data_IF_273123487691
#
_entry.id   IF_273123487691
#
_cell.length_a   1.000
_cell.length_b   1.000
_cell.length_c   1.000
_cell.angle_alpha   90.00
_cell.angle_beta   90.00
_cell.angle_gamma   90.00
#
_symmetry.space_group_name_H-M   'P 1'
#
loop_
_entity.id
_entity.type
_entity.pdbx_description
1 polymer ?
#
# COMPACT_ATOMS: atom_id res chain seq x y z
N UNK A 1 14.13 -3.84 14.15
CA UNK A 1 13.03 -4.95 13.56
C UNK A 1 11.64 -3.93 14.36
N UNK A 2 11.36 -3.33 15.63
CA UNK A 2 10.01 -3.42 15.67
C UNK A 2 10.44 -1.43 16.04
N UNK A 3 11.52 -1.14 16.26
CA UNK A 3 12.05 0.54 16.43
C UNK A 3 12.03 1.32 14.93
N UNK A 4 12.37 0.10 13.87
CA UNK A 4 12.02 0.63 12.68
C UNK A 4 11.14 0.41 11.84
N UNK A 5 10.40 -0.45 11.99
CA UNK A 5 8.89 -0.68 11.58
C UNK A 5 8.07 0.40 11.94
N UNK A 6 7.91 0.60 13.83
CA UNK A 6 7.05 1.87 13.81
C UNK A 6 7.61 3.07 13.24
N UNK A 7 8.90 3.74 13.19
CA UNK A 7 9.10 4.97 12.50
C UNK A 7 9.08 4.56 10.97
N UNK A 8 8.94 3.57 10.46
CA UNK A 8 8.33 3.47 8.82
C UNK A 8 6.90 3.49 8.84
N UNK A 9 6.41 3.10 9.94
CA UNK A 9 4.91 3.30 9.66
C UNK A 9 4.66 4.72 9.83
N UNK A 10 4.89 5.16 11.24
CA UNK A 10 4.72 6.91 11.65
C UNK A 10 5.40 7.69 10.54
N UNK A 11 6.19 7.42 9.81
CA UNK A 11 6.70 8.25 8.36
C UNK A 11 5.43 8.39 7.12
N UNK A 12 4.93 7.34 7.32
CA UNK A 12 3.95 6.88 6.19
C UNK A 12 2.17 7.40 6.97
N UNK A 13 2.39 7.31 8.22
CA UNK A 13 0.60 7.84 9.32
C UNK A 13 0.85 9.40 8.52
N UNK A 14 2.06 10.11 7.98
CA UNK A 14 1.78 11.70 7.55
C UNK A 14 1.35 11.87 6.14
N UNK A 15 0.84 11.11 5.65
CA UNK A 15 0.21 10.60 4.00
C UNK A 15 -1.48 11.27 4.27
N UNK A 16 -1.50 12.29 3.62
CA UNK A 16 -2.97 12.46 3.28
C UNK A 16 -4.14 11.10 3.21
N UNK A 17 -4.80 11.16 4.02
CA UNK A 17 -5.95 10.18 3.55
C UNK A 17 -5.67 8.81 4.34
N UNK A 18 -4.78 9.03 5.51
CA UNK A 18 -4.23 7.55 6.14
C UNK A 18 -5.28 7.01 7.09
N UNK A 19 -5.34 5.84 7.07
CA UNK A 19 -6.35 5.15 8.53
C UNK A 19 -5.60 4.65 9.37
N UNK A 20 -6.29 4.75 10.51
CA UNK A 20 -5.75 3.60 11.57
C UNK A 20 -5.08 2.44 10.87
N UNK A 21 -6.37 1.88 9.94
CA UNK A 21 -5.86 0.18 9.82
C UNK A 21 -4.93 0.46 8.49
N UNK A 22 -4.77 1.25 7.50
CA UNK A 22 -3.32 1.73 6.97
C UNK A 22 -2.17 1.57 7.50
N UNK A 23 -2.20 2.31 8.84
CA UNK A 23 -1.27 2.42 9.94
C UNK A 23 -0.85 1.68 9.79
N UNK A 24 -1.37 0.58 10.26
CA UNK A 24 -1.29 -0.53 10.92
C UNK A 24 -0.64 -2.14 9.98
N UNK A 25 -1.53 -1.66 8.67
CA UNK A 25 -0.57 -2.61 8.03
C UNK A 25 0.95 -2.23 7.72
N UNK A 26 0.98 -0.96 7.34
CA UNK A 26 2.26 -0.25 7.09
C UNK A 26 3.15 -1.08 8.58
N UNK A 27 2.79 -0.66 9.13
CA UNK A 27 3.77 -1.47 10.81
C UNK A 27 4.19 -2.68 10.12
N UNK A 28 3.01 -4.08 10.31
CA UNK A 28 2.96 -5.28 9.67
C UNK A 28 4.18 -5.58 8.26
N UNK A 29 4.20 -4.79 7.32
CA UNK A 29 5.23 -4.23 6.18
C UNK A 29 6.31 -4.11 6.53
N UNK A 30 6.45 -2.96 7.64
CA UNK A 30 7.88 -2.86 8.21
C UNK A 30 8.72 -3.55 9.30
N UNK A 31 7.84 -4.49 9.95
CA UNK A 31 8.07 -5.58 10.58
C UNK A 31 8.41 -6.95 9.23
N UNK A 32 8.08 -7.28 8.31
CA UNK A 32 8.23 -8.32 7.43
C UNK A 32 9.61 -8.01 6.45
N UNK A 33 9.95 -6.46 6.25
CA UNK A 33 11.00 -6.04 5.49
C UNK A 33 12.35 -6.31 6.51
N UNK A 34 11.49 -5.93 7.94
CA UNK A 34 12.90 -6.27 8.87
C UNK A 34 13.52 -7.25 8.88
N UNK A 35 12.39 -7.98 9.10
CA UNK A 35 12.63 -10.03 8.99
C UNK A 35 13.20 -10.13 7.90
N UNK A 36 13.04 -9.95 6.54
CA UNK A 36 13.83 -10.15 5.31
C UNK A 36 15.02 -9.88 5.51
N UNK A 37 15.37 -8.57 5.71
CA UNK A 37 16.43 -8.07 6.36
C UNK A 37 17.78 -9.28 7.06
N UNK A 38 16.91 -9.11 8.17
CA UNK A 38 17.62 -10.00 9.20
C UNK A 38 17.77 -11.43 8.64
N UNK A 39 17.12 -12.14 7.85
CA UNK A 39 17.46 -13.40 7.26
C UNK A 39 17.98 -13.75 6.23
N UNK A 40 18.01 -12.63 5.34
CA UNK A 40 18.66 -12.65 4.04
C UNK A 40 20.34 -11.83 4.28
N UNK A 41 20.56 -10.69 5.20
CA UNK A 41 21.30 -9.82 5.80
C UNK A 41 21.58 -9.33 4.60
N UNK A 42 20.50 -9.12 3.80
CA UNK A 42 21.19 -8.10 2.83
C UNK A 42 19.75 -7.11 2.38
N UNK A 43 19.94 -5.71 2.20
CA UNK A 43 19.21 -5.07 1.66
C UNK A 43 18.30 -5.02 0.53
N UNK A 44 18.96 -5.45 -0.41
CA UNK A 44 18.29 -5.55 -1.76
C UNK A 44 16.94 -6.84 -1.60
N UNK A 45 17.47 -7.79 -0.81
CA UNK A 45 16.35 -8.54 -0.51
C UNK A 45 14.93 -7.73 -0.56
N UNK A 46 15.16 -6.90 0.73
CA UNK A 46 13.81 -5.94 1.15
C UNK A 46 13.77 -4.94 0.14
N UNK A 47 14.68 -4.44 -0.67
CA UNK A 47 14.51 -3.64 -2.14
C UNK A 47 13.64 -4.36 -3.26
N UNK A 48 14.14 -5.46 -3.23
CA UNK A 48 13.00 -6.22 -4.23
C UNK A 48 12.39 -6.78 -3.80
N UNK A 49 11.70 -7.05 -2.87
CA UNK A 49 10.56 -7.77 -2.25
C UNK A 49 9.43 -6.38 -2.43
N UNK A 50 10.02 -5.43 -1.46
CA UNK A 50 9.14 -3.82 -1.80
C UNK A 50 9.02 -3.46 -3.30
N UNK A 51 9.67 -3.68 -4.53
CA UNK A 51 9.36 -3.43 -5.76
C UNK A 51 8.48 -4.25 -6.58
N UNK A 52 8.82 -5.71 -6.15
CA UNK A 52 7.77 -6.88 -6.45
C UNK A 52 6.54 -6.40 -5.80
N UNK A 53 6.62 -5.90 -4.17
CA UNK A 53 4.41 -5.75 -3.90
C UNK A 53 3.98 -4.54 -4.87
N UNK A 54 4.82 -3.39 -5.21
CA UNK A 54 4.36 -2.31 -5.80
C UNK A 54 3.96 -2.80 -6.99
N UNK A 55 5.10 -3.45 -7.72
CA UNK A 55 4.46 -3.73 -9.25
C UNK A 55 3.10 -4.83 -9.25
N UNK A 56 3.08 -5.17 -8.48
CA UNK A 56 1.60 -6.86 -8.07
C UNK A 56 1.46 -5.63 -7.63
N UNK A 57 1.04 -4.66 -7.10
CA UNK A 57 -0.12 -4.38 -6.87
C UNK A 57 -0.76 -3.01 -7.62
N UNK A 58 0.17 -2.43 -8.66
CA UNK A 58 0.22 -1.39 -9.59
C UNK A 58 -0.18 -2.33 -10.98
N UNK A 59 0.89 -2.73 -11.45
CA UNK A 59 0.62 -3.35 -12.57
C UNK A 59 -0.15 -4.47 -13.17
N UNK A 60 -0.61 -5.63 -11.85
CA UNK A 60 -1.01 -6.41 -12.24
C UNK A 60 -2.70 -6.23 -11.62
N UNK A 61 -3.10 -5.73 -10.43
CA UNK A 61 -4.19 -5.38 -9.69
C UNK A 61 -5.02 -4.20 -10.06
N UNK A 62 -3.77 -3.51 -10.73
CA UNK A 62 -4.91 -1.72 -10.95
C UNK A 62 -5.32 -1.16 -9.90
N UNK A 63 -4.13 -1.53 -8.26
CA UNK A 63 -4.95 -0.67 -7.38
C UNK A 63 -3.51 0.19 -7.02
N UNK A 64 -3.97 1.72 -6.59
CA UNK A 64 -3.52 2.70 -6.33
C UNK A 64 -2.16 2.71 -5.25
N UNK A 65 -1.30 2.42 -6.17
CA UNK A 65 -0.35 2.60 -4.89
C UNK A 65 0.83 3.98 -4.78
N UNK A 66 0.50 4.35 -3.10
CA UNK A 66 0.90 5.77 -2.83
C UNK A 66 0.21 6.71 -3.33
N UNK A 67 -1.07 6.43 -3.74
CA UNK A 67 -1.89 7.72 -4.24
C UNK A 67 -1.74 7.99 -5.75
N UNK A 68 -0.87 7.27 -6.72
CA UNK A 68 -0.93 7.17 -8.14
C UNK A 68 -1.36 5.92 -8.74
N UNK A 69 -2.17 6.46 -9.51
CA UNK A 69 -3.54 5.64 -10.25
C UNK A 69 -2.76 4.64 -11.49
N UNK A 70 -2.95 3.35 -11.39
CA UNK A 70 -2.06 2.31 -11.91
C UNK A 70 -3.13 2.10 -13.11
N UNK A 71 -2.90 1.69 -14.31
CA UNK A 71 -3.92 1.10 -14.94
C UNK A 71 -2.80 -0.25 -15.48
N UNK A 72 -3.47 -0.60 -14.28
CA UNK A 72 -2.91 -2.60 -14.43
C UNK A 72 -3.62 -3.42 -15.17
N UNK A 73 -3.14 -4.51 -15.52
CA UNK A 73 -3.72 -5.78 -16.45
C UNK A 73 -4.94 -5.86 -15.96
N UNK A 74 -5.50 -6.00 -14.19
CA UNK A 74 -6.63 -6.31 -14.14
C UNK A 74 -7.55 -5.16 -13.26
N UNK A 75 -8.61 -5.11 -13.57
CA UNK A 75 -9.48 -3.62 -12.69
C UNK A 75 -9.87 -4.39 -11.59
N UNK A 76 -9.31 -4.47 -10.47
CA UNK A 76 -10.08 -4.28 -8.84
C UNK A 76 -10.98 -2.99 -8.59
N UNK A 77 -12.12 -3.77 -8.46
CA UNK A 77 -13.07 -3.19 -8.27
C UNK A 77 -13.05 -2.82 -6.60
N UNK A 78 -12.78 -1.84 -5.74
CA UNK A 78 -12.84 -2.33 -4.16
C UNK A 78 -14.23 -1.49 -4.42
N UNK A 79 -15.34 -2.69 -4.29
CA UNK A 79 -16.83 -2.13 -4.57
C UNK A 79 -17.27 -2.51 -2.90
N UNK A 80 -16.88 -1.65 -1.44
CA UNK A 80 -17.01 -2.18 -0.08
C UNK A 80 -17.47 -0.41 0.21
N UNK A 81 -18.71 -0.40 0.83
CA UNK A 81 -19.22 0.74 1.39
C UNK A 81 -18.33 1.01 3.21
N UNK A 82 -17.58 -0.26 3.49
CA UNK A 82 -17.12 -0.38 4.73
C UNK A 82 -15.78 0.14 4.37
N UNK A 83 -15.94 1.80 4.77
CA UNK A 83 -14.50 2.24 4.49
C UNK A 83 -13.55 2.16 5.74
N UNK A 84 -13.79 0.92 6.80
CA UNK A 84 -12.83 0.83 8.15
C UNK A 84 -12.15 -0.67 7.15
N UNK A 85 -12.60 -1.32 6.39
CA UNK A 85 -11.95 -2.36 5.90
C UNK A 85 -11.03 -2.44 4.75
N UNK A 86 -11.30 -1.30 4.13
CA UNK A 86 -10.75 -1.06 2.61
C UNK A 86 -10.27 0.11 2.59
N UNK A 87 -10.10 0.74 3.78
CA UNK A 87 -9.08 1.47 3.89
C UNK A 87 -9.21 2.79 2.93
N UNK A 88 -10.81 2.90 1.94
CA UNK A 88 -10.80 4.08 1.04
C UNK A 88 -10.04 5.30 0.87
N UNK A 89 -9.51 5.93 1.88
CA UNK A 89 -9.11 6.75 1.90
C UNK A 89 -7.29 7.13 1.03
N UNK A 90 -7.08 6.36 0.16
CA UNK A 90 -6.19 6.30 -0.52
C UNK A 90 -6.11 5.68 -1.52
N UNK A 91 -6.19 6.60 -2.20
CA UNK A 91 -6.66 6.80 -3.54
C UNK A 91 -7.40 6.63 -4.64
N UNK A 92 -8.60 6.02 -4.05
CA UNK A 92 -9.86 5.60 -4.92
C UNK A 92 -11.32 6.70 -4.66
N UNK A 93 -10.78 7.21 -4.04
CA UNK A 93 -12.10 8.89 -4.68
C UNK A 93 -12.00 9.28 -6.43
N UNK A 94 -10.92 8.66 -6.91
CA UNK A 94 -10.81 9.62 -8.47
C UNK A 94 -11.39 8.30 -9.34
N UNK A 95 -11.48 7.07 -9.10
CA UNK A 95 -11.74 6.64 -10.15
C UNK A 95 -13.56 6.40 -10.01
N UNK A 96 -14.31 6.93 -8.98
CA UNK A 96 -15.92 6.73 -9.26
C UNK A 96 -16.30 8.34 -10.10
N UNK A 97 -15.07 9.17 -10.13
CA UNK A 97 -15.37 10.51 -10.75
C UNK A 97 -15.49 10.52 -12.37
N UNK A 98 -14.29 9.22 -13.03
CA UNK A 98 -14.24 9.48 -14.23
C UNK A 98 -15.58 8.63 -14.92
N UNK A 99 -16.00 7.28 -14.52
CA UNK A 99 -17.11 6.76 -15.01
C UNK A 99 -18.26 6.85 -15.03
N UNK A 100 -18.64 8.35 -14.60
CA UNK A 100 -20.14 8.93 -14.42
C UNK A 100 -19.87 10.16 -15.30
N UNK A 101 -19.38 10.32 -15.88
CA UNK A 101 -19.33 11.56 -16.34
C UNK A 101 -19.35 11.62 -18.05
N UNK A 102 -20.76 10.50 -18.11
CA UNK A 102 -21.42 10.54 -19.78
C UNK A 102 -22.90 11.82 -19.28
#
# INVERSE_FOLDING_TARGET
MIGSAALFALLHGLNPNMTFLAVFNIFLAGCFFSALIYSTESLFTAIGAHITWNWTQGAILGIPVSGTQEQGFFSTLVQSQNTIITGETLGLKRLYRLHYSC
#
